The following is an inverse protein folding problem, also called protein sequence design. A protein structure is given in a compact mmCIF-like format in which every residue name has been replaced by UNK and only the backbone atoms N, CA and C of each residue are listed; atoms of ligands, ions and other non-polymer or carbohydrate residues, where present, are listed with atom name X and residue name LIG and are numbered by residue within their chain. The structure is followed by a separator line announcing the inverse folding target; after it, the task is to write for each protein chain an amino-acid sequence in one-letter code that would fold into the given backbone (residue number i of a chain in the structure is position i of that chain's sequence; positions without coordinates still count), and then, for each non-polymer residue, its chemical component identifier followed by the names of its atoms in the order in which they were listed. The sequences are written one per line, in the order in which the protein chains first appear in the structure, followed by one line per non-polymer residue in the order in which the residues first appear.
data_IF_538244069044
#
_entry.id   IF_538244069044
#
_cell.length_a   1.000
_cell.length_b   1.000
_cell.length_c   1.000
_cell.angle_alpha   90.00
_cell.angle_beta   90.00
_cell.angle_gamma   90.00
#
_symmetry.space_group_name_H-M   'P 1'
#
loop_
_entity.id
_entity.type
_entity.pdbx_description
1 polymer ?
#
# COMPACT_ATOMS: atom_id res chain seq x y z
N UNK A 1 -23.64 14.43 -56.23
CA UNK A 1 -24.35 14.21 -55.78
C UNK A 1 -24.40 15.73 -54.32
N UNK A 2 -25.35 15.77 -54.63
CA UNK A 2 -26.14 17.17 -53.19
C UNK A 2 -25.82 16.62 -51.62
N UNK A 3 -24.91 16.76 -50.58
CA UNK A 3 -24.55 16.55 -49.49
C UNK A 3 -26.31 16.71 -48.86
N UNK A 4 -27.17 16.22 -48.10
CA UNK A 4 -28.42 16.37 -47.59
C UNK A 4 -27.94 17.65 -46.54
N UNK A 5 -28.83 18.23 -46.43
CA UNK A 5 -28.81 19.54 -45.86
C UNK A 5 -28.87 19.30 -43.89
N UNK A 6 -27.69 19.76 -43.58
CA UNK A 6 -27.78 19.30 -41.82
C UNK A 6 -28.79 20.04 -41.23
N UNK A 7 -29.56 19.25 -40.62
CA UNK A 7 -30.88 19.96 -40.25
C UNK A 7 -30.36 20.64 -39.00
N UNK A 8 -31.17 21.72 -38.65
CA UNK A 8 -31.06 22.57 -37.60
C UNK A 8 -30.46 22.02 -36.42
N UNK A 9 -31.25 20.94 -36.01
CA UNK A 9 -31.16 19.72 -34.93
C UNK A 9 -29.69 19.33 -34.66
N UNK A 10 -28.75 18.91 -35.81
CA UNK A 10 -27.92 17.87 -35.75
C UNK A 10 -26.78 19.41 -35.46
N UNK A 11 -26.86 20.69 -35.67
CA UNK A 11 -25.97 21.72 -35.38
C UNK A 11 -26.25 22.21 -33.76
N UNK A 12 -27.65 22.50 -33.68
CA UNK A 12 -27.62 22.52 -31.86
C UNK A 12 -27.34 21.63 -31.37
N UNK A 13 -27.21 19.95 -31.58
CA UNK A 13 -26.72 19.23 -30.77
C UNK A 13 -25.18 19.15 -30.63
N UNK A 14 -24.40 19.88 -31.73
CA UNK A 14 -23.14 19.24 -31.92
C UNK A 14 -22.76 20.55 -31.16
N UNK A 15 -23.35 22.32 -31.35
CA UNK A 15 -23.57 23.37 -30.51
C UNK A 15 -23.63 22.83 -29.12
N UNK A 16 -24.55 21.97 -28.41
CA UNK A 16 -24.70 21.86 -27.26
C UNK A 16 -23.43 20.57 -26.38
N UNK A 17 -22.82 19.90 -27.34
CA UNK A 17 -22.36 18.82 -26.85
C UNK A 17 -20.71 19.78 -27.04
N UNK A 18 -20.54 20.34 -27.73
CA UNK A 18 -19.01 21.40 -27.94
C UNK A 18 -19.21 22.64 -26.73
N UNK A 19 -20.10 22.69 -26.50
CA UNK A 19 -20.44 23.72 -25.44
C UNK A 19 -20.66 22.98 -23.96
N UNK A 20 -20.79 21.90 -24.42
CA UNK A 20 -20.52 20.64 -22.65
C UNK A 20 -19.33 20.29 -22.45
N UNK A 21 -18.25 20.04 -23.90
CA UNK A 21 -17.17 19.55 -23.54
C UNK A 21 -16.35 20.54 -23.14
N UNK A 22 -16.28 21.81 -24.00
CA UNK A 22 -15.77 23.15 -23.55
C UNK A 22 -15.78 23.81 -22.50
N UNK A 23 -17.05 23.31 -21.63
CA UNK A 23 -17.68 24.11 -20.17
C UNK A 23 -17.43 23.39 -19.17
N UNK A 24 -17.11 21.59 -19.64
CA UNK A 24 -16.65 20.44 -18.76
C UNK A 24 -15.30 20.95 -18.35
N UNK A 25 -14.39 21.53 -18.68
CA UNK A 25 -13.21 21.70 -17.89
C UNK A 25 -13.07 23.16 -16.91
N UNK A 26 -14.27 23.49 -16.41
CA UNK A 26 -14.24 24.56 -15.92
C UNK A 26 -14.87 24.42 -14.44
N UNK A 27 -15.60 23.15 -14.20
CA UNK A 27 -16.79 22.72 -13.20
C UNK A 27 -16.29 21.55 -12.31
N UNK A 28 -15.34 21.76 -11.21
CA UNK A 28 -15.55 21.44 -9.87
C UNK A 28 -14.36 21.82 -8.90
N UNK A 29 -13.73 22.86 -9.26
CA UNK A 29 -12.54 23.51 -8.38
C UNK A 29 -13.70 23.67 -7.49
N UNK A 30 -13.22 23.29 -6.48
CA UNK A 30 -14.32 23.96 -5.08
C UNK A 30 -13.30 25.19 -4.67
N UNK A 31 -13.97 26.26 -4.93
CA UNK A 31 -13.43 27.46 -4.78
C UNK A 31 -12.76 27.53 -3.34
N UNK A 32 -13.12 26.85 -2.29
CA UNK A 32 -12.50 26.70 -0.54
C UNK A 32 -11.02 26.47 -0.74
N UNK A 33 -10.84 25.30 -1.90
CA UNK A 33 -10.05 24.39 -2.01
C UNK A 33 -8.79 24.87 -3.04
N UNK A 34 -9.47 25.83 -3.43
CA UNK A 34 -8.35 26.47 -4.42
C UNK A 34 -6.94 27.45 -4.23
N UNK A 35 -7.09 28.25 -2.61
CA UNK A 35 -6.06 28.27 -2.04
C UNK A 35 -5.42 27.96 -1.66
N UNK A 36 -5.62 26.43 -1.36
CA UNK A 36 -5.02 25.46 -0.45
C UNK A 36 -3.93 24.57 -1.79
N UNK A 37 -4.68 24.72 -3.01
CA UNK A 37 -4.15 24.15 -4.18
C UNK A 37 -2.97 24.74 -4.54
N UNK A 38 -3.40 26.53 -5.01
CA UNK A 38 -2.31 27.37 -5.46
C UNK A 38 -1.41 27.48 -4.11
N UNK A 39 -1.31 27.24 -2.63
CA UNK A 39 -0.37 27.39 -1.92
C UNK A 39 1.18 26.37 -2.19
N UNK A 40 0.28 25.33 -2.35
CA UNK A 40 0.75 23.72 -2.12
C UNK A 40 1.71 23.60 -3.89
N UNK A 41 0.92 24.43 -4.51
CA UNK A 41 1.53 24.49 -5.98
C UNK A 41 2.60 25.61 -5.92
N UNK A 42 2.74 26.47 -5.08
CA UNK A 42 3.60 27.67 -5.08
C UNK A 42 4.98 27.10 -3.81
N UNK A 43 4.44 26.29 -3.36
CA UNK A 43 5.29 25.41 -1.99
C UNK A 43 6.25 24.25 -2.82
N UNK A 44 5.95 23.68 -4.06
CA UNK A 44 6.57 23.04 -4.67
C UNK A 44 7.89 23.50 -6.11
N UNK A 45 6.91 24.81 -6.20
CA UNK A 45 7.07 25.55 -7.55
C UNK A 45 8.70 26.54 -6.65
N UNK A 46 8.38 26.84 -5.25
CA UNK A 46 9.79 27.17 -4.72
C UNK A 46 10.88 26.37 -4.09
N UNK A 47 9.97 25.31 -3.81
CA UNK A 47 10.96 23.99 -3.02
C UNK A 47 11.49 22.50 -3.85
N UNK A 48 12.11 23.55 -5.50
CA UNK A 48 12.80 22.39 -6.28
C UNK A 48 13.63 21.89 -5.84
N UNK A 49 13.46 20.34 -6.24
CA UNK A 49 14.88 19.33 -6.05
C UNK A 49 16.05 19.96 -6.71
N UNK A 50 16.88 19.46 -5.69
CA UNK A 50 18.56 19.85 -6.02
C UNK A 50 18.58 18.80 -7.42
N UNK A 51 19.91 19.02 -8.20
CA UNK A 51 20.10 18.68 -9.51
C UNK A 51 21.82 18.14 -9.23
N UNK A 52 22.20 17.38 -9.71
CA UNK A 52 23.91 17.07 -9.55
C UNK A 52 24.21 16.85 -8.29
N UNK A 53 25.31 17.72 -7.92
CA UNK A 53 26.11 17.54 -6.55
C UNK A 53 24.56 17.79 -5.19
N UNK A 54 23.91 18.61 -5.55
CA UNK A 54 22.71 19.00 -4.57
C UNK A 54 21.43 17.84 -4.93
N UNK A 55 21.73 16.76 -5.48
CA UNK A 55 20.54 15.97 -5.86
C UNK A 55 20.42 15.15 -4.76
N UNK A 56 19.16 14.75 -3.81
CA UNK A 56 19.00 14.35 -2.63
C UNK A 56 18.73 12.86 -3.23
N UNK A 57 19.34 11.53 -2.16
CA UNK A 57 19.47 10.38 -2.31
C UNK A 57 18.24 9.56 -1.47
N UNK A 58 17.84 8.78 -2.09
CA UNK A 58 16.79 8.50 -1.31
C UNK A 58 16.28 6.65 -1.49
N UNK A 59 16.83 5.74 -0.30
CA UNK A 59 16.86 4.33 0.12
C UNK A 59 15.55 4.07 0.48
N UNK A 60 15.34 2.82 -0.19
CA UNK A 60 13.41 2.35 -0.05
C UNK A 60 13.40 1.02 -0.04
N UNK A 61 12.72 0.46 1.36
CA UNK A 61 12.52 -0.88 0.91
C UNK A 61 11.26 -1.15 2.08
N UNK A 62 10.69 -2.50 1.68
CA UNK A 62 10.99 -3.54 1.39
C UNK A 62 9.60 -3.96 0.45
N UNK A 63 10.14 -4.79 -0.48
CA UNK A 63 9.09 -5.81 -1.21
C UNK A 63 8.66 -4.91 -2.58
N UNK A 64 8.18 -5.74 -3.65
CA UNK A 64 7.41 -5.26 -4.48
C UNK A 64 6.71 -6.53 -5.00
N UNK A 65 5.31 -6.28 -5.38
CA UNK A 65 4.45 -7.44 -6.38
C UNK A 65 4.03 -6.73 -7.43
N UNK A 66 3.60 -7.95 -7.89
CA UNK A 66 2.27 -7.66 -9.44
C UNK A 66 0.97 -7.40 -8.93
N UNK A 67 0.30 -6.40 -9.08
CA UNK A 67 -1.37 -6.40 -8.71
C UNK A 67 -1.81 -6.51 -9.61
N UNK A 68 -2.39 -8.04 -9.52
CA UNK A 68 -3.80 -8.71 -10.55
C UNK A 68 -5.33 -8.08 -10.41
N UNK A 69 -5.85 -6.98 -10.54
CA UNK A 69 -6.89 -6.27 -10.10
C UNK A 69 -7.78 -7.66 -11.49
N UNK A 70 -8.94 -7.84 -10.87
CA UNK A 70 -9.85 -8.79 -11.11
C UNK A 70 -11.49 -8.24 -10.21
N UNK A 71 -12.57 -8.14 -11.36
CA UNK A 71 -13.86 -8.62 -10.87
C UNK A 71 -14.23 -9.40 -9.83
N UNK A 72 -14.53 -9.08 -8.65
CA UNK A 72 -14.73 -10.25 -7.59
C UNK A 72 -15.99 -11.49 -8.05
N UNK A 73 -16.82 -10.58 -8.59
CA UNK A 73 -17.98 -11.27 -8.85
C UNK A 73 -18.05 -12.16 -9.97
N UNK A 74 -17.21 -11.70 -10.64
CA UNK A 74 -17.20 -12.07 -11.73
C UNK A 74 -15.65 -13.93 -12.14
N UNK A 75 -14.70 -13.69 -11.05
CA UNK A 75 -14.23 -15.01 -10.51
C UNK A 75 -15.13 -15.60 -9.41
N UNK A 76 -15.74 -15.07 -8.75
CA UNK A 76 -16.20 -15.76 -7.64
C UNK A 76 -17.47 -16.24 -8.54
N UNK A 77 -18.34 -17.55 -7.44
CA UNK A 77 -19.49 -18.24 -7.63
C UNK A 77 -20.02 -17.94 -6.46
N UNK A 78 -21.17 -17.31 -5.73
CA UNK A 78 -21.87 -17.54 -4.98
C UNK A 78 -22.48 -18.64 -4.17
N UNK A 79 -23.21 -19.56 -5.40
CA UNK A 79 -23.88 -20.76 -5.39
C UNK A 79 -22.57 -21.89 -4.90
N UNK A 80 -21.60 -21.70 -4.94
CA UNK A 80 -20.18 -22.88 -3.94
C UNK A 80 -20.11 -22.23 -2.68
N UNK A 81 -21.03 -21.39 -2.30
CA UNK A 81 -20.82 -20.75 -0.69
C UNK A 81 -21.50 -21.76 0.48
N UNK A 82 -20.98 -22.70 0.82
CA UNK A 82 -21.35 -22.96 2.02
C UNK A 82 -21.69 -22.58 3.72
N UNK A 83 -22.41 -23.20 3.87
CA UNK A 83 -22.84 -22.46 5.47
C UNK A 83 -22.61 -20.36 5.32
N UNK A 84 -22.68 -20.15 6.63
CA UNK A 84 -22.51 -18.52 7.04
C UNK A 84 -21.32 -17.86 6.47
N UNK A 85 -21.34 -16.74 6.17
CA UNK A 85 -19.82 -16.04 5.93
C UNK A 85 -19.17 -16.03 7.38
N UNK A 86 -18.07 -15.93 7.48
CA UNK A 86 -16.98 -16.14 8.32
C UNK A 86 -15.74 -15.68 8.02
N UNK A 87 -14.81 -15.16 9.25
CA UNK A 87 -13.40 -14.41 9.36
C UNK A 87 -12.33 -15.42 9.05
N UNK A 88 -11.83 -15.12 8.38
CA UNK A 88 -10.60 -16.55 8.96
C UNK A 88 -8.91 -15.68 8.73
N UNK A 89 -7.93 -15.53 9.60
CA UNK A 89 -6.79 -15.29 9.56
C UNK A 89 -5.96 -15.56 8.58
N UNK A 90 -5.65 -16.57 7.94
CA UNK A 90 -5.20 -17.48 6.79
C UNK A 90 -6.22 -18.51 6.35
N UNK A 91 -5.80 -18.83 4.31
CA UNK A 91 -6.49 -19.52 3.82
C UNK A 91 -6.18 -20.40 3.45
N UNK A 92 -6.77 -21.70 3.39
CA UNK A 92 -6.19 -22.98 2.86
C UNK A 92 -6.58 -23.56 2.24
N UNK A 93 -8.26 -23.41 1.85
CA UNK A 93 -9.18 -23.66 0.79
C UNK A 93 -9.92 -22.80 0.27
N UNK A 94 -10.78 -23.46 -1.31
CA UNK A 94 -11.50 -22.34 -1.89
C UNK A 94 -12.92 -22.15 -1.07
N UNK A 95 -13.52 -22.93 -0.31
CA UNK A 95 -14.24 -22.47 0.87
C UNK A 95 -13.95 -21.63 1.65
N UNK A 96 -13.15 -21.85 2.78
CA UNK A 96 -12.48 -20.64 3.51
C UNK A 96 -11.98 -19.60 2.81
N UNK A 97 -11.48 -19.38 1.57
CA UNK A 97 -11.69 -17.96 0.44
C UNK A 97 -12.97 -17.77 0.16
N UNK A 98 -13.82 -18.21 -0.16
CA UNK A 98 -15.54 -17.83 -0.54
C UNK A 98 -15.77 -17.26 0.70
N UNK A 99 -16.01 -18.13 1.96
CA UNK A 99 -16.73 -17.43 3.06
C UNK A 99 -16.03 -16.06 3.38
N UNK A 100 -14.71 -16.16 3.56
CA UNK A 100 -13.85 -14.99 3.87
C UNK A 100 -14.23 -13.78 3.18
N UNK A 101 -13.82 -13.61 1.85
CA UNK A 101 -14.56 -12.92 0.65
C UNK A 101 -15.84 -12.63 1.12
N UNK A 102 -17.01 -13.36 1.49
CA UNK A 102 -18.41 -12.92 1.66
C UNK A 102 -18.75 -12.22 2.96
N UNK A 103 -17.81 -13.02 4.07
CA UNK A 103 -17.70 -11.86 5.41
C UNK A 103 -17.40 -10.28 5.21
N UNK A 104 -15.68 -10.25 4.56
CA UNK A 104 -15.84 -8.67 3.91
C UNK A 104 -16.92 -7.81 2.67
N UNK A 105 -16.95 -8.49 1.38
CA UNK A 105 -18.07 -7.83 0.98
C UNK A 105 -19.57 -7.56 1.56
N UNK A 106 -20.28 -8.44 2.75
CA UNK A 106 -20.97 -7.88 3.04
C UNK A 106 -21.34 -6.68 3.95
N UNK A 107 -20.08 -6.40 4.42
CA UNK A 107 -19.95 -5.39 5.14
C UNK A 107 -19.22 -4.01 4.53
N UNK A 108 -18.55 -4.46 3.33
CA UNK A 108 -18.24 -3.44 2.36
C UNK A 108 -16.16 -3.25 3.09
N UNK A 109 -16.09 -3.81 4.03
CA UNK A 109 -15.04 -3.62 4.24
C UNK A 109 -13.23 -4.17 3.48
N UNK A 110 -12.47 -3.39 3.72
CA UNK A 110 -11.36 -4.02 2.95
C UNK A 110 -10.35 -5.20 4.04
N UNK A 111 -9.81 -6.15 3.20
CA UNK A 111 -9.30 -7.42 3.37
C UNK A 111 -8.21 -7.61 3.17
N UNK A 112 -7.08 -8.09 3.51
CA UNK A 112 -5.58 -8.63 2.77
C UNK A 112 -5.73 -10.16 3.64
N UNK A 113 -5.81 -11.16 3.12
CA UNK A 113 -5.27 -12.49 3.07
C UNK A 113 -4.12 -13.02 2.76
N UNK A 114 -3.10 -14.21 3.29
CA UNK A 114 -2.66 -14.98 2.76
C UNK A 114 -3.19 -16.45 2.76
N UNK A 115 -2.96 -16.69 1.18
CA UNK A 115 -3.71 -18.33 0.86
C UNK A 115 -1.90 -18.94 1.24
N UNK A 116 -2.22 -20.20 1.78
CA UNK A 116 -1.36 -21.19 2.37
C UNK A 116 -1.52 -22.19 1.09
N UNK A 117 -2.23 -22.14 0.31
CA UNK A 117 -2.21 -23.56 -0.82
C UNK A 117 -1.83 -22.51 -2.08
N UNK A 118 -0.55 -22.55 -2.26
CA UNK A 118 -0.11 -22.28 -3.27
C UNK A 118 -0.57 -23.29 -4.65
N UNK A 119 -1.06 -24.04 -5.08
CA UNK A 119 -1.77 -24.31 -6.02
C UNK A 119 -2.75 -24.13 -6.23
N UNK A 120 -4.09 -24.18 -4.98
CA UNK A 120 -4.95 -23.22 -5.45
C UNK A 120 -4.84 -21.41 -5.88
N UNK A 121 -3.96 -21.19 -5.33
CA UNK A 121 -3.18 -19.51 -5.51
C UNK A 121 -3.12 -19.43 -7.16
N UNK A 122 -2.96 -20.55 -7.89
CA UNK A 122 -2.09 -20.39 -9.21
C UNK A 122 -2.92 -21.14 -10.28
N UNK A 123 -4.16 -21.58 -9.29
CA UNK A 123 -5.81 -22.17 -10.59
C UNK A 123 -5.93 -21.03 -10.63
N UNK A 124 -6.17 -20.09 -9.27
CA UNK A 124 -7.02 -18.54 -9.23
C UNK A 124 -6.85 -17.30 -9.88
N UNK A 125 -5.19 -17.51 -10.08
CA UNK A 125 -4.39 -16.66 -11.18
C UNK A 125 -4.61 -16.53 -12.67
N UNK A 126 -4.49 -17.61 -12.89
CA UNK A 126 -5.08 -18.44 -14.27
C UNK A 126 -6.14 -18.35 -14.68
N UNK A 127 -7.32 -18.70 -13.91
CA UNK A 127 -8.77 -18.26 -13.97
C UNK A 127 -8.89 -17.11 -14.25
N UNK A 128 -8.40 -15.98 -13.05
CA UNK A 128 -8.72 -14.59 -13.47
C UNK A 128 -7.81 -14.07 -14.36
N UNK A 129 -7.11 -14.48 -14.88
CA UNK A 129 -6.52 -13.73 -16.44
C UNK A 129 -7.16 -13.83 -17.89
N UNK A 130 -8.01 -14.78 -17.98
CA UNK A 130 -9.16 -15.14 -18.58
C UNK A 130 -10.50 -14.45 -18.52
N UNK A 131 -10.52 -13.55 -17.88
CA UNK A 131 -11.29 -12.30 -17.53
C UNK A 131 -11.15 -11.40 -18.56
N UNK A 132 -11.90 -10.92 -18.92
CA UNK A 132 -11.73 -9.42 -19.89
C UNK A 132 -11.34 -8.47 -19.31
N UNK A 133 -11.63 -8.34 -18.04
CA UNK A 133 -11.24 -6.75 -17.13
C UNK A 133 -10.16 -7.23 -16.34
N UNK A 134 -9.95 -8.22 -16.36
CA UNK A 134 -8.31 -8.12 -15.62
C UNK A 134 -6.95 -7.65 -16.28
N UNK A 135 -6.44 -6.65 -15.15
CA UNK A 135 -5.58 -5.66 -15.44
C UNK A 135 -4.06 -5.79 -14.38
N UNK A 136 -2.97 -5.96 -14.99
CA UNK A 136 -1.87 -5.60 -14.27
C UNK A 136 -1.28 -4.44 -13.89
N UNK A 137 -0.78 -4.32 -12.54
CA UNK A 137 -0.02 -2.93 -12.33
C UNK A 137 1.10 -3.42 -11.41
N UNK A 138 2.15 -2.52 -11.69
CA UNK A 138 3.24 -2.70 -10.49
C UNK A 138 2.80 -2.17 -8.96
N UNK A 139 2.78 -3.36 -8.02
CA UNK A 139 2.09 -3.08 -6.95
C UNK A 139 3.26 -2.60 -5.53
N UNK A 140 2.72 -2.68 -4.47
CA UNK A 140 4.10 -2.48 -3.04
C UNK A 140 4.21 -1.33 -2.80
N UNK A 141 4.05 -0.39 -1.83
CA UNK A 141 4.53 0.90 -1.15
C UNK A 141 5.78 0.96 -1.84
N UNK A 142 6.73 0.75 -1.91
CA UNK A 142 8.15 0.89 -1.63
C UNK A 142 8.49 0.76 -3.15
N UNK A 143 7.89 0.45 -4.08
CA UNK A 143 8.03 0.42 -6.00
C UNK A 143 7.59 1.75 -5.75
N UNK A 144 6.40 1.91 -5.67
CA UNK A 144 5.23 3.17 -5.86
C UNK A 144 6.29 4.51 -5.49
N UNK A 145 6.61 4.62 -4.02
CA UNK A 145 7.22 5.55 -3.87
C UNK A 145 8.59 6.00 -4.71
N UNK A 146 8.90 4.86 -4.93
CA UNK A 146 10.44 5.38 -5.56
C UNK A 146 10.34 5.71 -6.94
N UNK A 147 9.38 5.17 -7.48
CA UNK A 147 8.43 6.17 -8.56
C UNK A 147 8.51 7.53 -8.56
N UNK A 148 7.80 7.55 -7.49
CA UNK A 148 7.26 9.09 -7.07
C UNK A 148 8.43 10.14 -7.22
N UNK A 149 9.33 9.59 -6.00
CA UNK A 149 10.82 10.07 -5.77
C UNK A 149 12.17 10.19 -7.02
N UNK A 150 11.66 9.08 -7.62
CA UNK A 150 12.33 9.99 -8.97
C UNK A 150 11.82 10.78 -10.30
N UNK A 151 10.21 10.33 -10.09
CA UNK A 151 9.68 11.57 -10.93
C UNK A 151 9.95 12.88 -10.21
N UNK A 152 10.05 12.98 -8.62
CA UNK A 152 10.64 14.46 -8.02
C UNK A 152 12.12 14.93 -8.39
N UNK A 153 12.72 14.42 -9.74
CA UNK A 153 14.37 14.57 -9.35
C UNK A 153 15.24 13.67 -8.22
N UNK A 154 14.88 12.97 -7.42
CA UNK A 154 15.86 12.15 -6.71
C UNK A 154 16.14 11.00 -7.10
N UNK A 155 17.89 10.50 -6.83
CA UNK A 155 18.42 9.25 -7.04
C UNK A 155 17.88 8.69 -6.40
N UNK A 156 17.68 7.57 -6.37
CA UNK A 156 16.59 6.50 -6.11
C UNK A 156 17.44 4.73 -6.12
N UNK A 157 17.73 4.70 -4.41
CA UNK A 157 18.12 3.41 -4.07
C UNK A 157 16.43 2.19 -3.81
N UNK A 158 16.52 1.14 -4.35
CA UNK A 158 14.72 0.32 -3.90
C UNK A 158 15.38 -1.07 -3.59
N UNK A 159 15.70 -1.64 -2.52
CA UNK A 159 15.61 -2.73 -1.89
C UNK A 159 14.21 -3.18 -2.33
N UNK A 160 14.08 -4.37 -3.55
CA UNK A 160 12.85 -5.40 -3.94
C UNK A 160 13.42 -6.48 -4.26
N UNK A 161 12.98 -7.54 -4.29
CA UNK A 161 13.23 -8.42 -5.67
C UNK A 161 11.90 -8.71 -6.68
N UNK A 162 12.25 -8.74 -7.65
CA UNK A 162 11.62 -8.48 -8.60
C UNK A 162 11.91 -9.27 -9.76
N UNK A 163 11.15 -9.93 -10.89
CA UNK A 163 11.52 -10.53 -11.97
C UNK A 163 11.83 -9.27 -12.43
N UNK A 164 12.62 -10.01 -14.30
CA UNK A 164 12.94 -8.96 -15.22
C UNK A 164 11.58 -8.33 -15.79
N UNK A 165 10.52 -9.15 -15.95
CA UNK A 165 9.20 -8.19 -16.46
C UNK A 165 8.68 -7.24 -15.55
N UNK A 166 8.33 -7.31 -14.08
CA UNK A 166 8.22 -6.86 -13.23
C UNK A 166 8.93 -5.01 -12.87
N UNK A 167 10.88 -5.81 -13.06
CA UNK A 167 11.78 -4.35 -13.88
C UNK A 167 11.47 -3.25 -14.80
N UNK A 168 10.81 -4.14 -15.81
CA UNK A 168 10.29 -2.90 -16.55
C UNK A 168 9.55 -2.09 -16.79
N UNK A 169 8.60 -2.30 -15.85
CA UNK A 169 7.38 -0.97 -15.14
C UNK A 169 8.42 -0.07 -13.87
N UNK A 170 9.51 -0.22 -13.90
CA UNK A 170 10.80 0.71 -13.24
C UNK A 170 11.80 1.96 -14.11
N UNK A 171 11.73 2.33 -13.89
CA UNK A 171 12.61 3.66 -14.68
C UNK A 171 13.89 3.09 -14.44
N UNK A 172 14.57 2.69 -15.32
CA UNK A 172 16.23 2.48 -15.52
C UNK A 172 17.22 2.94 -14.36
N UNK A 173 16.42 4.00 -14.30
CA UNK A 173 17.75 5.10 -13.62
C UNK A 173 17.38 5.16 -12.04
N UNK A 174 16.73 4.11 -11.29
CA UNK A 174 16.14 3.81 -10.36
C UNK A 174 16.99 2.21 -10.09
N UNK A 175 17.88 2.36 -9.39
CA UNK A 175 19.00 0.91 -8.79
C UNK A 175 18.23 0.57 -7.84
N UNK A 176 17.85 -0.83 -8.43
CA UNK A 176 17.12 -1.96 -7.80
C UNK A 176 18.31 -2.91 -7.02
N UNK A 177 18.28 -3.20 -5.96
CA UNK A 177 19.04 -4.11 -5.21
C UNK A 177 18.02 -5.67 -4.70
N UNK A 178 19.07 -6.90 -4.48
CA UNK A 178 17.92 -8.10 -4.40
C UNK A 178 17.04 -8.24 -5.28
N UNK A 179 17.45 -8.93 -6.22
CA UNK A 179 16.94 -9.27 -8.02
C UNK A 179 18.11 -9.75 -8.23
N UNK A 180 19.23 -10.22 -7.85
CA UNK A 180 20.20 -10.95 -8.47
C UNK A 180 19.73 -11.93 -9.41
N UNK A 181 19.08 -13.17 -9.07
CA UNK A 181 19.04 -14.12 -9.97
C UNK A 181 17.92 -13.65 -10.88
N UNK A 182 18.00 -14.26 -12.24
CA UNK A 182 17.74 -14.10 -13.46
C UNK A 182 15.86 -14.77 -13.26
N UNK A 183 15.56 -15.99 -12.59
CA UNK A 183 14.30 -16.87 -12.58
C UNK A 183 13.44 -16.80 -11.41
N UNK A 184 13.62 -15.03 -10.83
CA UNK A 184 12.86 -15.14 -9.57
C UNK A 184 11.23 -14.54 -10.47
N UNK A 185 10.21 -15.56 -9.65
CA UNK A 185 8.98 -15.30 -9.68
C UNK A 185 8.66 -14.02 -8.77
N UNK A 186 7.55 -13.55 -9.51
CA UNK A 186 6.96 -12.05 -8.84
C UNK A 186 6.24 -12.32 -7.86
N UNK A 187 5.97 -12.04 -6.50
CA UNK A 187 4.74 -11.96 -5.73
C UNK A 187 3.38 -10.89 -6.18
N UNK A 188 2.76 -12.32 -6.53
CA UNK A 188 1.37 -11.51 -6.97
C UNK A 188 0.42 -11.08 -6.06
N UNK A 189 -0.39 -10.15 -6.04
CA UNK A 189 -1.36 -9.97 -5.29
C UNK A 189 -2.63 -9.38 -6.17
N UNK A 190 -3.51 -10.70 -5.47
CA UNK A 190 -5.02 -10.46 -6.03
C UNK A 190 -5.53 -9.69 -5.92
N UNK A 191 -5.92 -8.34 -6.80
CA UNK A 191 -7.15 -7.33 -5.71
C UNK A 191 -8.47 -7.63 -6.04
N UNK A 192 -9.50 -8.05 -5.36
CA UNK A 192 -10.60 -8.82 -6.05
C UNK A 192 -11.56 -7.45 -5.72
N UNK A 193 -11.71 -6.70 -6.64
CA UNK A 193 -12.56 -5.18 -6.88
C UNK A 193 -14.03 -5.44 -6.67
N UNK A 194 -14.93 -5.23 -6.08
CA UNK A 194 -16.15 -5.14 -6.13
C UNK A 194 -16.75 -3.26 -5.76
N UNK A 195 -17.77 -3.21 -6.52
CA UNK A 195 -18.72 -2.23 -6.43
C UNK A 195 -20.21 -2.17 -4.77
N UNK A 196 -19.93 -0.57 -4.96
CA UNK A 196 -21.17 -0.58 -4.05
C UNK A 196 -22.58 -1.28 -4.77
N UNK A 197 -23.32 -0.98 -4.30
CA UNK A 197 -24.77 -2.05 -4.20
C UNK A 197 -24.06 -3.07 -4.97
N UNK A 198 -23.53 -3.70 -5.16
CA UNK A 198 -23.35 -5.09 -6.10
C UNK A 198 -23.45 -6.35 -5.40
N UNK A 199 -24.31 -7.07 -6.13
CA UNK A 199 -24.95 -8.56 -5.13
C UNK A 199 -23.84 -9.48 -5.25
N UNK A 200 -23.56 -10.52 -4.25
CA UNK A 200 -23.20 -11.45 -4.11
C UNK A 200 -23.87 -12.62 -3.77
N UNK A 201 -24.94 -13.16 -4.71
CA UNK A 201 -26.05 -14.62 -4.10
C UNK A 201 -26.83 -13.60 -2.79
N UNK A 202 -27.34 -14.04 -1.76
CA UNK A 202 -28.42 -13.04 -1.04
C UNK A 202 -27.47 -11.67 -0.20
N UNK A 203 -26.05 -11.66 -0.43
CA UNK A 203 -25.74 -10.52 0.22
C UNK A 203 -25.47 -9.28 -1.14
N UNK A 204 -24.94 -8.27 -0.35
CA UNK A 204 -25.13 -6.95 -0.96
C UNK A 204 -23.93 -6.18 -0.67
N UNK A 205 -22.61 -5.78 -1.43
CA UNK A 205 -22.11 -4.53 -0.71
C UNK A 205 -22.99 -3.22 -0.26
N UNK A 206 -22.11 -2.68 0.67
CA UNK A 206 -22.88 -1.33 0.88
C UNK A 206 -21.86 0.06 0.02
N UNK A 207 -20.88 -0.40 -0.09
CA UNK A 207 -20.11 0.33 -0.45
C UNK A 207 -18.91 -0.19 -1.71
N UNK A 208 -18.26 0.44 -2.42
CA UNK A 208 -17.24 -0.03 -3.50
C UNK A 208 -15.74 -0.50 -2.23
N UNK A 209 -15.29 -1.21 -2.38
CA UNK A 209 -14.04 -1.70 -1.88
C UNK A 209 -13.35 -2.69 -2.74
N UNK A 210 -12.44 -3.77 -2.08
CA UNK A 210 -11.40 -4.44 -2.73
C UNK A 210 -11.32 -5.49 -1.92
N UNK A 211 -10.52 -6.78 -1.81
CA UNK A 211 -10.64 -7.79 -1.23
C UNK A 211 -9.33 -8.53 -1.92
N UNK A 212 -7.77 -8.44 -0.72
CA UNK A 212 -6.53 -8.48 -1.80
C UNK A 212 -6.18 -10.16 -0.98
N UNK A 213 -5.69 -11.07 -2.05
CA UNK A 213 -5.33 -12.21 -2.01
C UNK A 213 -3.81 -12.36 -2.45
N UNK A 214 -3.01 -12.94 -1.72
CA UNK A 214 -1.62 -13.24 -1.85
C UNK A 214 -1.03 -14.86 -1.44
N UNK A 215 -0.15 -15.16 -1.76
CA UNK A 215 0.66 -16.35 -1.48
C UNK A 215 2.25 -15.67 -1.65
N UNK A 216 2.68 -14.77 -0.84
CA UNK A 216 3.75 -14.33 -1.17
C UNK A 216 4.28 -15.11 -0.17
N UNK A 217 6.02 -15.50 -0.91
CA UNK A 217 7.42 -15.83 -0.37
C UNK A 217 8.17 -14.85 -0.25
N UNK A 218 7.76 -13.89 -0.43
CA UNK A 218 9.38 -13.21 -0.31
C UNK A 218 9.21 -12.06 0.61
N UNK A 219 8.30 -10.92 0.02
CA UNK A 219 7.63 -9.91 0.70
C UNK A 219 7.83 -9.98 2.37
N UNK A 220 6.79 -10.99 2.56
CA UNK A 220 6.68 -11.35 4.25
C UNK A 220 8.00 -11.45 5.14
N UNK A 221 9.06 -12.23 4.20
CA UNK A 221 10.68 -12.43 4.85
C UNK A 221 11.33 -11.25 4.53
N UNK A 222 10.73 -10.06 3.93
CA UNK A 222 11.75 -8.76 3.35
C UNK A 222 12.65 -9.38 2.63
N UNK A 223 13.11 -10.10 1.89
CA UNK A 223 14.27 -10.90 1.46
C UNK A 223 15.20 -10.16 0.78
N UNK A 224 14.83 -8.35 0.53
CA UNK A 224 15.92 -7.59 -0.24
C UNK A 224 16.76 -7.24 0.99
N UNK A 225 16.03 -7.15 2.39
CA UNK A 225 16.72 -6.58 3.29
C UNK A 225 18.10 -6.28 3.56
N UNK A 226 18.81 -7.63 3.50
CA UNK A 226 19.96 -7.72 3.60
C UNK A 226 20.80 -6.91 2.28
N UNK A 227 20.46 -7.27 1.02
CA UNK A 227 21.26 -6.64 0.05
C UNK A 227 20.97 -4.89 -0.30
N UNK A 228 19.66 -4.45 0.54
CA UNK A 228 19.29 -2.78 0.60
C UNK A 228 20.74 -2.49 1.78
N UNK A 229 20.94 -3.21 3.06
CA UNK A 229 22.09 -3.05 3.86
C UNK A 229 23.14 -2.85 3.31
N UNK A 230 23.55 -3.38 2.45
CA UNK A 230 24.88 -3.82 1.94
C UNK A 230 25.10 -2.78 1.10
N UNK A 231 24.10 -2.27 0.27
CA UNK A 231 24.52 -1.07 -0.87
C UNK A 231 24.21 0.79 0.10
N UNK A 232 23.67 0.37 1.39
CA UNK A 232 23.16 2.17 2.32
C UNK A 232 24.73 2.48 2.16
N UNK A 233 25.64 2.12 2.83
CA UNK A 233 26.90 2.51 2.89
C UNK A 233 27.82 3.68 1.82
N UNK A 234 27.50 2.88 0.59
CA UNK A 234 28.12 3.16 -0.87
C UNK A 234 27.15 4.15 -1.26
N UNK A 235 25.87 4.08 -1.30
CA UNK A 235 24.74 5.07 -1.53
C UNK A 235 24.71 5.93 -1.06
N UNK A 236 24.61 6.10 0.23
CA UNK A 236 25.00 7.37 1.56
C UNK A 236 23.82 8.25 1.34
N UNK A 237 22.01 7.81 1.91
CA UNK A 237 20.90 8.18 1.34
C UNK A 237 20.75 9.48 2.38
N UNK A 238 19.96 10.49 1.92
CA UNK A 238 19.77 11.47 2.90
C UNK A 238 18.11 11.14 3.23
N UNK A 239 17.87 9.71 2.57
CA UNK A 239 16.39 9.40 3.83
C UNK A 239 16.49 7.99 3.32
N UNK A 240 16.11 7.62 4.52
CA UNK A 240 15.69 6.05 4.50
C UNK A 240 14.66 5.83 4.82
N UNK A 241 13.68 4.88 3.75
CA UNK A 241 12.01 4.49 3.43
C UNK A 241 11.91 3.53 4.14
N UNK A 242 11.26 2.92 5.39
CA UNK A 242 10.51 2.07 5.72
C UNK A 242 9.59 1.70 5.08
N UNK A 243 8.98 0.33 4.41
CA UNK A 243 7.55 0.45 4.31
C UNK A 243 7.43 -1.78 3.78
N UNK A 244 6.30 -1.92 3.67
CA UNK A 244 6.35 -3.39 3.51
C UNK A 244 5.91 -3.98 4.67
N UNK A 245 6.47 -3.82 5.78
CA UNK A 245 6.26 -4.18 7.06
C UNK A 245 4.56 -5.24 7.25
N UNK A 246 3.65 -4.49 6.59
CA UNK A 246 2.55 -5.04 6.24
C UNK A 246 2.56 -6.60 5.68
N UNK A 247 3.02 -7.24 4.95
CA UNK A 247 3.41 -8.12 4.50
C UNK A 247 3.58 -9.50 5.92
N UNK A 248 3.55 -9.10 6.75
CA UNK A 248 4.38 -9.99 8.08
C UNK A 248 2.90 -10.31 8.51
N UNK A 249 1.90 -9.01 8.44
CA UNK A 249 0.30 -9.62 8.81
C UNK A 249 -0.13 -10.78 8.36
N UNK A 250 -0.54 -11.77 9.79
CA UNK A 250 -0.83 -12.80 9.29
C UNK A 250 0.02 -13.71 8.94
N UNK A 251 0.91 -13.50 8.24
CA UNK A 251 1.70 -14.84 7.70
C UNK A 251 2.33 -15.62 8.81
N UNK A 252 2.02 -17.17 8.34
CA UNK A 252 2.65 -17.92 9.22
C UNK A 252 4.25 -18.08 9.45
N UNK A 253 4.54 -17.03 10.45
CA UNK A 253 6.18 -16.92 10.52
C UNK A 253 6.84 -17.90 11.87
N UNK A 254 5.56 -18.68 12.54
CA UNK A 254 5.83 -19.43 13.71
C UNK A 254 6.33 -20.88 12.67
N UNK A 255 7.19 -21.16 12.77
CA UNK A 255 7.25 -22.60 12.32
C UNK A 255 8.32 -23.32 13.05
N UNK A 256 8.47 -24.31 13.51
CA UNK A 256 8.97 -25.40 14.49
C UNK A 256 9.56 -24.67 15.51
N UNK A 257 9.01 -23.58 16.11
CA UNK A 257 9.23 -23.23 17.85
C UNK A 257 10.16 -21.84 17.63
N UNK A 258 10.50 -21.37 16.12
CA UNK A 258 11.34 -19.84 16.07
C UNK A 258 9.83 -18.86 15.44
N UNK A 259 10.33 -17.83 15.90
CA UNK A 259 9.54 -16.88 15.75
C UNK A 259 10.52 -16.08 14.66
N UNK A 260 10.25 -15.85 13.12
CA UNK A 260 10.99 -15.36 12.09
C UNK A 260 10.82 -13.67 12.36
N UNK A 261 9.31 -13.49 12.74
CA UNK A 261 8.81 -12.10 12.70
C UNK A 261 9.63 -11.10 13.23
N UNK A 262 10.16 -11.39 14.83
CA UNK A 262 10.70 -10.74 15.88
C UNK A 262 12.11 -10.60 15.03
N UNK A 263 13.15 -11.49 14.47
CA UNK A 263 14.25 -11.37 14.47
C UNK A 263 14.00 -10.62 12.60
N UNK A 264 13.56 -10.27 11.73
CA UNK A 264 13.67 -9.67 10.67
C UNK A 264 13.52 -7.93 11.19
N UNK A 265 12.43 -7.98 12.09
CA UNK A 265 12.54 -6.98 12.54
C UNK A 265 13.63 -6.03 13.14
N UNK A 266 14.27 -6.87 14.31
CA UNK A 266 15.46 -6.58 14.67
C UNK A 266 16.51 -6.27 13.65
N UNK A 267 16.73 -6.92 12.75
CA UNK A 267 17.20 -6.60 11.53
C UNK A 267 16.75 -5.11 10.88
N UNK A 268 15.12 -4.83 10.72
CA UNK A 268 15.15 -3.51 10.04
C UNK A 268 15.60 -2.47 11.32
N UNK A 269 15.39 -2.70 12.48
CA UNK A 269 16.13 -2.12 13.30
C UNK A 269 17.54 -1.47 12.88
N UNK A 270 18.16 -2.28 12.97
CA UNK A 270 19.41 -2.74 12.90
C UNK A 270 20.06 -1.82 11.77
N UNK A 271 19.35 -1.45 10.81
CA UNK A 271 19.51 -1.00 9.29
C UNK A 271 19.06 0.62 9.40
N UNK A 272 17.87 0.77 10.17
CA UNK A 272 17.69 2.05 10.48
C UNK A 272 18.53 2.70 11.87
N UNK A 273 19.41 2.26 12.95
CA UNK A 273 20.39 2.37 13.74
C UNK A 273 21.97 2.67 12.90
N UNK A 274 21.99 1.65 12.14
CA UNK A 274 23.49 1.64 11.47
C UNK A 274 23.45 3.14 10.42
N UNK A 275 22.43 3.74 10.12
CA UNK A 275 22.54 4.88 9.41
C UNK A 275 22.68 6.15 10.34
N UNK A 276 23.40 7.10 9.58
CA UNK A 276 23.77 8.57 10.65
C UNK A 276 22.73 9.04 10.46
N UNK A 277 22.29 9.82 12.02
CA UNK A 277 21.44 10.91 12.56
C UNK A 277 21.24 11.91 11.73
N UNK A 278 22.15 12.38 10.53
CA UNK A 278 21.25 13.22 9.62
C UNK A 278 21.05 12.33 8.53
N UNK A 279 20.76 11.07 7.95
CA UNK A 279 20.38 10.12 7.16
C UNK A 279 18.79 10.22 7.93
N UNK A 280 17.78 11.02 7.70
CA UNK A 280 15.98 11.05 8.03
C UNK A 280 15.71 9.28 7.94
N UNK A 281 14.82 8.91 9.01
CA UNK A 281 14.32 7.58 8.38
C UNK A 281 12.91 7.72 8.63
N UNK A 282 12.02 7.15 7.64
CA UNK A 282 10.57 7.59 7.69
C UNK A 282 10.26 6.13 7.43
N UNK A 283 8.87 5.82 8.45
CA UNK A 283 8.43 4.60 8.20
C UNK A 283 7.14 4.66 7.46
N UNK A 284 6.79 4.46 6.46
CA UNK A 284 5.36 4.35 5.96
C UNK A 284 4.79 3.16 6.29
N UNK A 285 3.63 3.20 7.37
CA UNK A 285 2.18 1.87 7.42
C UNK A 285 1.62 1.93 6.36
N UNK A 286 0.50 0.52 6.64
CA UNK A 286 -0.21 0.34 5.79
C UNK A 286 -0.96 -0.41 6.62
N UNK A 287 -2.22 -0.93 6.13
CA UNK A 287 -3.22 -2.08 6.63
C UNK A 287 -2.53 -3.11 7.85
N UNK A 288 -2.56 -2.91 9.24
CA UNK A 288 -2.24 -4.15 10.01
C UNK A 288 -3.66 -4.23 10.86
N UNK A 289 -3.34 -5.58 11.07
CA UNK A 289 -4.50 -6.05 12.03
C UNK A 289 -4.29 -7.10 12.99
N UNK A 290 -2.91 -7.63 12.60
CA UNK A 290 -2.49 -8.49 14.01
C UNK A 290 -1.79 -7.65 15.01
N UNK A 291 -2.04 -7.62 16.28
CA UNK A 291 -2.13 -6.85 17.32
C UNK A 291 -0.12 -7.72 17.59
N UNK A 292 0.18 -8.50 17.28
CA UNK A 292 1.51 -9.26 17.95
C UNK A 292 2.33 -8.24 17.11
N UNK A 293 1.76 -8.45 15.63
CA UNK A 293 2.94 -7.40 14.71
C UNK A 293 2.77 -5.94 15.47
N UNK A 294 2.07 -5.24 15.21
CA UNK A 294 1.49 -3.90 15.72
C UNK A 294 2.34 -4.07 17.38
N UNK A 295 2.42 -4.85 18.37
CA UNK A 295 3.55 -4.48 19.02
C UNK A 295 4.54 -4.44 18.90
N UNK A 296 5.47 -5.38 18.27
CA UNK A 296 6.51 -5.37 17.57
C UNK A 296 6.95 -3.95 16.93
N UNK A 297 5.96 -3.63 16.39
CA UNK A 297 6.01 -2.09 15.29
C UNK A 297 6.39 -1.37 16.41
N UNK A 298 6.17 -1.19 17.44
CA UNK A 298 5.73 0.20 18.62
C UNK A 298 7.16 0.00 19.83
N UNK A 299 7.57 -0.53 19.53
CA UNK A 299 8.95 -1.38 20.34
C UNK A 299 10.22 -1.33 19.22
N UNK A 300 10.13 -1.84 17.86
CA UNK A 300 11.16 -1.87 17.32
C UNK A 300 11.27 -1.06 16.11
N UNK A 301 10.71 -0.47 15.55
CA UNK A 301 10.29 0.18 14.18
C UNK A 301 9.94 1.74 14.67
N UNK A 302 8.54 2.05 15.50
CA UNK A 302 8.75 3.52 15.78
C UNK A 302 9.22 4.09 16.85
N UNK A 303 9.92 3.45 17.69
CA UNK A 303 10.45 4.34 18.42
C UNK A 303 12.12 4.97 18.10
N UNK A 304 12.47 4.61 16.48
CA UNK A 304 14.03 4.44 15.82
C UNK A 304 13.67 5.63 14.39
N UNK A 305 12.39 5.60 14.26
CA UNK A 305 12.16 6.81 13.00
C UNK A 305 12.03 8.11 13.25
N UNK A 306 12.15 9.04 12.28
CA UNK A 306 11.72 10.48 12.26
C UNK A 306 11.18 10.70 12.00
N UNK A 307 9.86 10.17 10.94
CA UNK A 307 8.68 10.49 10.34
C UNK A 307 7.97 9.16 10.13
N UNK A 308 7.00 9.27 10.54
CA UNK A 308 5.91 8.38 10.05
C UNK A 308 4.50 9.01 9.05
N UNK A 309 4.32 7.69 7.85
CA UNK A 309 3.27 8.20 7.00
C UNK A 309 2.08 6.98 7.82
N UNK A 310 0.51 7.39 7.15
CA UNK A 310 -0.32 6.26 7.74
C UNK A 310 -1.59 7.24 7.48
N UNK A 311 -2.53 6.61 6.93
CA UNK A 311 -4.24 6.82 6.39
C UNK A 311 -4.59 7.00 8.26
N UNK A 312 -6.35 6.91 8.11
CA UNK A 312 -6.88 7.38 9.22
C UNK A 312 -7.23 5.65 9.78
N UNK A 313 -7.66 4.92 9.32
CA UNK A 313 -7.58 3.52 9.68
C UNK A 313 -6.73 2.96 10.80
N UNK A 314 -5.53 3.09 9.98
CA UNK A 314 -3.88 2.90 10.50
C UNK A 314 -3.61 3.88 12.01
N UNK A 315 -4.25 5.30 11.44
CA UNK A 315 -3.81 6.10 12.83
C UNK A 315 -4.82 5.58 13.69
N UNK A 316 -6.13 5.40 13.50
CA UNK A 316 -6.97 4.64 14.79
C UNK A 316 -6.91 3.91 15.44
N UNK A 317 -6.42 2.62 14.34
CA UNK A 317 -5.49 1.52 15.23
C UNK A 317 -3.96 1.16 16.15
N UNK A 318 -3.50 2.55 15.74
CA UNK A 318 -2.04 2.72 15.76
C UNK A 318 -2.35 2.92 17.52
N UNK A 319 -3.03 4.30 17.51
CA UNK A 319 -3.49 5.14 18.33
C UNK A 319 -4.34 4.06 19.72
N UNK A 320 -5.01 3.47 19.18
CA UNK A 320 -5.45 2.07 20.45
C UNK A 320 -4.60 1.30 20.58
N UNK A 321 -3.70 0.61 19.88
CA UNK A 321 -2.47 -0.10 20.17
C UNK A 321 -1.78 0.57 21.34
N UNK A 322 -1.21 1.73 20.85
CA UNK A 322 -0.52 2.83 21.78
C UNK A 322 -0.59 2.91 23.40
N UNK A 323 -2.07 2.93 23.45
CA UNK A 323 -3.21 3.67 24.53
C UNK A 323 -3.19 2.44 24.95
N UNK A 324 -4.22 1.19 24.82
CA UNK A 324 -4.70 0.62 25.54
C UNK A 324 -4.16 -1.11 25.39
N UNK A 325 -3.02 -1.46 23.81
CA UNK A 325 -2.85 -2.63 23.56
C UNK A 325 -3.90 -3.43 22.79
N UNK A 326 -4.63 -2.90 22.65
CA UNK A 326 -5.88 -3.72 21.66
C UNK A 326 -5.88 -3.30 19.67
N UNK A 327 -6.23 -3.69 19.34
CA UNK A 327 -6.73 -3.79 17.61
C UNK A 327 -8.19 -3.33 17.78
N UNK A 328 -8.49 -2.95 16.69
CA UNK A 328 -9.44 -2.08 16.36
C UNK A 328 -9.59 -2.82 14.67
N UNK A 329 -10.74 -3.51 14.52
CA UNK A 329 -10.68 -4.35 13.08
C UNK A 329 -11.02 -3.22 12.17
N UNK A 330 -12.54 -2.68 12.53
CA UNK A 330 -13.06 -1.39 12.04
C UNK A 330 -13.38 -0.42 12.42
N UNK A 331 -12.73 0.76 11.74
CA UNK A 331 -12.86 2.19 12.37
C UNK A 331 -14.19 2.57 10.87
N UNK A 332 -14.03 4.04 11.56
CA UNK A 332 -15.01 5.18 10.92
C UNK A 332 -13.89 5.17 9.24
N UNK A 333 -14.94 5.45 8.12
CA UNK A 333 -14.58 5.51 7.16
C UNK A 333 -14.28 6.87 6.72
N UNK A 334 -15.03 7.76 7.41
CA UNK A 334 -15.25 8.95 7.12
C UNK A 334 -15.18 10.10 8.60
N UNK A 335 -14.05 9.73 9.13
CA UNK A 335 -13.45 10.47 10.32
C UNK A 335 -13.12 12.04 10.07
N UNK A 336 -13.90 12.95 11.38
CA UNK A 336 -13.96 14.54 11.76
C UNK A 336 -12.71 14.28 11.18
N UNK A 337 -12.28 15.48 10.39
CA UNK A 337 -10.69 16.48 10.79
C UNK A 337 -10.44 16.40 11.72
N UNK A 338 -10.84 17.39 12.99
CA UNK A 338 -10.77 17.73 14.19
C UNK A 338 -10.59 16.61 14.80
N UNK A 339 -10.89 15.52 14.90
CA UNK A 339 -10.80 13.87 15.39
C UNK A 339 -9.43 13.25 15.13
N UNK A 340 -9.66 13.61 13.98
CA UNK A 340 -7.66 12.92 13.58
C UNK A 340 -6.81 13.78 13.78
N UNK A 341 -7.03 15.28 14.00
CA UNK A 341 -5.54 15.97 14.45
C UNK A 341 -5.81 15.49 16.08
N UNK A 342 -6.63 15.52 16.47
CA UNK A 342 -6.41 15.28 17.81
C UNK A 342 -5.92 13.83 18.28
N UNK A 343 -6.14 12.28 17.30
CA UNK A 343 -5.97 11.76 17.23
C UNK A 343 -4.39 11.47 17.01
N UNK A 344 -4.02 11.96 15.99
CA UNK A 344 -2.24 12.29 15.50
C UNK A 344 -1.36 12.58 16.27
N UNK A 345 -2.21 14.44 16.86
CA UNK A 345 -0.92 14.37 18.32
C UNK A 345 -0.95 13.52 19.77
N UNK A 346 -2.19 12.89 19.79
CA UNK A 346 -1.83 11.81 21.05
C UNK A 346 -0.90 10.38 20.30
N UNK A 347 -1.12 10.19 19.41
CA UNK A 347 -0.18 9.07 18.59
C UNK A 347 1.10 9.65 18.69
N UNK A 348 1.87 10.73 17.86
CA UNK A 348 3.28 11.49 18.37
C UNK A 348 3.67 11.40 19.59
N UNK A 349 3.25 12.40 20.53
CA UNK A 349 2.89 11.86 22.08
C UNK A 349 3.35 10.83 21.99
N UNK A 350 2.44 9.91 22.18
CA UNK A 350 3.05 9.03 22.41
C UNK A 350 4.11 7.62 21.99
N UNK A 351 4.38 8.02 20.82
CA UNK A 351 5.70 7.44 19.74
C UNK A 351 6.89 8.15 20.63
N UNK A 352 6.78 9.44 20.86
CA UNK A 352 7.95 9.81 21.44
C UNK A 352 8.18 10.00 22.90
N UNK A 353 7.37 9.31 23.66
CA UNK A 353 7.26 8.80 25.08
C UNK A 353 8.29 7.07 24.44
N UNK A 354 7.95 6.70 24.06
CA UNK A 354 8.42 5.22 23.29
C UNK A 354 9.98 5.49 22.63
N UNK A 355 10.00 6.40 22.15
CA UNK A 355 11.55 7.31 21.83
C UNK A 355 12.01 7.38 23.11
N UNK A 356 11.91 7.88 24.12
CA UNK A 356 12.39 8.11 25.15
C UNK A 356 12.48 6.60 26.40
N UNK A 357 12.12 5.94 26.23
CA UNK A 357 12.11 4.82 26.66
C UNK A 357 13.22 3.69 26.51
N UNK A 358 13.11 3.93 25.18
CA UNK A 358 14.28 2.94 24.17
C UNK A 358 15.25 4.09 23.77
N UNK A 359 15.60 4.63 24.39
CA UNK A 359 16.87 5.56 24.92
C UNK A 359 16.79 6.30 23.00
N UNK A 360 16.12 6.10 22.64
CA UNK A 360 16.29 6.38 21.14
C UNK A 360 16.94 7.86 20.75
N UNK A 361 18.15 7.77 20.17
CA UNK A 361 19.03 9.39 19.49
C UNK A 361 17.78 9.93 18.22
N UNK A 362 16.70 9.36 17.45
CA UNK A 362 15.95 9.96 16.80
C UNK A 362 14.75 10.05 17.27
N UNK A 363 13.84 10.83 16.77
CA UNK A 363 13.01 11.60 17.70
C UNK A 363 11.87 12.00 16.09
N UNK A 364 10.66 11.43 16.60
CA UNK A 364 9.51 11.46 15.28
C UNK A 364 9.34 13.43 15.69
N UNK A 365 9.96 13.94 14.45
CA UNK A 365 9.54 15.50 14.06
C UNK A 365 7.73 15.36 13.75
N UNK A 366 7.28 16.61 13.59
CA UNK A 366 5.99 17.03 13.23
C UNK A 366 5.87 17.39 12.13
#
# INVERSE_FOLDING_TARGET
MAGAPVKLGSILSFCIVLYAVLYRKDNFEDLRLSPVKQHLLYLENENKVGAGIRQPKVALGYGACHDLFVNATSLLNPKDLKGSPEHFNEISSKEEFLKSFTYFFKHGAAAERFMSNSKLYDELVEESLKLPDSRWAIGGNAPLMAKRFHMEGWKVLLGAKMSKKLKTSIPSDIQIVGSEDEEIRDDVHMILEYKADEKFGPYKSPRANRYIMHNDENNPLLTSLEMLGEHLPKFNPNLLVISGLQMMDNFPFKQEGRDLREERLDLVKKQILSQPLNTLSHFEMASYVDLELLLHLTTKILPYVDSVGMNEQELSNLNSVLEYGKVIVVTDSNPRVATTLDQLRKTFQLIRQKNKDYGSKRKLTR
#
